data_IF_396828513363
#
_entry.id   IF_396828513363
#
_cell.length_a   1.000
_cell.length_b   1.000
_cell.length_c   1.000
_cell.angle_alpha   90.00
_cell.angle_beta   90.00
_cell.angle_gamma   90.00
#
_symmetry.space_group_name_H-M   'P 1'
#
loop_
_entity.id
_entity.type
_entity.pdbx_description
1 polymer ?
#
# COMPACT_ATOMS: atom_id res chain seq x y z
N UNK A 1 -0.15 -21.84 11.59
CA UNK A 1 1.38 -20.92 11.71
C UNK A 1 2.50 -21.81 12.37
N UNK A 2 3.38 -21.75 12.24
CA UNK A 2 4.82 -22.29 12.88
C UNK A 2 5.01 -21.30 14.07
N UNK A 3 4.80 -22.58 15.09
CA UNK A 3 5.64 -21.61 16.16
C UNK A 3 6.89 -22.15 17.07
N UNK A 4 7.45 -22.65 16.08
CA UNK A 4 8.74 -22.90 16.44
C UNK A 4 9.38 -21.62 16.95
N UNK A 5 10.36 -22.19 18.18
CA UNK A 5 11.20 -20.91 18.96
C UNK A 5 12.83 -21.45 18.45
N UNK A 6 13.33 -20.15 18.10
CA UNK A 6 15.00 -20.57 18.07
C UNK A 6 15.69 -21.17 19.27
N UNK A 7 16.72 -22.01 18.59
CA UNK A 7 17.62 -22.56 19.90
C UNK A 7 18.54 -21.97 20.55
N UNK A 8 19.09 -20.96 19.34
CA UNK A 8 20.60 -19.83 19.55
C UNK A 8 19.69 -18.64 18.59
N UNK A 9 20.74 -17.78 18.71
CA UNK A 9 20.93 -16.86 17.97
C UNK A 9 20.58 -16.76 16.29
N UNK A 10 19.08 -16.76 16.20
CA UNK A 10 18.52 -16.68 14.71
C UNK A 10 19.94 -16.46 13.87
N UNK A 11 20.33 -16.89 12.36
CA UNK A 11 20.63 -16.50 11.37
C UNK A 11 20.33 -15.47 10.75
N UNK A 12 21.59 -14.18 10.51
CA UNK A 12 21.13 -12.99 9.84
C UNK A 12 20.28 -13.17 8.04
N UNK A 13 19.36 -12.19 8.06
CA UNK A 13 18.20 -12.11 6.86
C UNK A 13 19.20 -11.15 6.05
N UNK A 14 19.63 -11.40 4.73
CA UNK A 14 20.32 -10.67 4.03
C UNK A 14 19.87 -11.06 2.34
N UNK A 15 19.82 -10.20 1.63
CA UNK A 15 19.37 -10.28 -0.02
C UNK A 15 19.86 -11.89 -0.68
N UNK A 16 20.69 -13.16 -0.19
CA UNK A 16 21.27 -14.15 -0.57
C UNK A 16 20.20 -14.95 0.08
N UNK A 17 19.31 -14.74 1.14
CA UNK A 17 19.00 -15.80 2.15
C UNK A 17 18.27 -16.53 1.49
N UNK A 18 17.97 -17.95 1.36
CA UNK A 18 17.22 -19.09 1.03
C UNK A 18 15.95 -18.56 1.29
N UNK A 19 15.05 -18.12 2.01
CA UNK A 19 14.02 -17.49 2.51
C UNK A 19 13.35 -16.28 1.79
N UNK A 20 14.44 -15.26 1.69
CA UNK A 20 13.98 -14.29 0.51
C UNK A 20 13.94 -14.58 -0.77
N UNK A 21 14.79 -15.44 -1.41
CA UNK A 21 14.92 -16.03 -2.78
C UNK A 21 13.29 -16.66 -3.08
N UNK A 22 13.12 -17.34 -2.24
CA UNK A 22 12.01 -18.13 -1.86
C UNK A 22 10.65 -17.49 -1.64
N UNK A 23 10.73 -16.20 -1.17
CA UNK A 23 9.74 -15.43 -0.79
C UNK A 23 9.56 -14.37 -2.09
N UNK A 24 10.45 -14.43 -2.94
CA UNK A 24 10.45 -13.26 -4.33
C UNK A 24 9.81 -14.63 -5.34
N UNK A 25 9.66 -15.35 -4.86
CA UNK A 25 9.75 -16.65 -6.52
C UNK A 25 7.93 -17.23 -6.11
N UNK A 26 7.66 -17.33 -4.80
CA UNK A 26 6.12 -17.53 -4.33
C UNK A 26 5.46 -16.48 -4.41
N UNK A 27 5.58 -14.95 -4.37
CA UNK A 27 5.04 -14.10 -4.57
C UNK A 27 4.92 -14.13 -6.10
N UNK A 28 5.51 -13.95 -6.79
CA UNK A 28 5.97 -13.97 -8.50
C UNK A 28 4.94 -14.96 -9.00
N UNK A 29 4.92 -16.14 -8.47
CA UNK A 29 3.87 -17.32 -8.51
C UNK A 29 2.48 -16.71 -8.57
N UNK A 30 2.33 -16.43 -7.22
CA UNK A 30 1.08 -15.60 -6.60
C UNK A 30 0.10 -14.79 -7.82
N UNK A 31 1.22 -13.82 -8.11
CA UNK A 31 1.19 -12.98 -8.57
C UNK A 31 0.74 -12.98 -10.25
N UNK A 32 0.80 -14.13 -10.76
CA UNK A 32 0.91 -14.48 -12.27
C UNK A 32 -0.39 -14.91 -12.23
N UNK A 33 -0.69 -15.73 -11.91
CA UNK A 33 -2.01 -16.09 -11.62
C UNK A 33 -3.19 -15.20 -11.71
N UNK A 34 -2.74 -14.26 -11.02
CA UNK A 34 -4.03 -12.86 -10.92
C UNK A 34 -3.74 -11.91 -11.62
N UNK A 35 -2.52 -11.93 -12.64
CA UNK A 35 -2.43 -10.62 -13.76
C UNK A 35 -2.34 -11.23 -15.43
N UNK A 36 -1.93 -12.52 -15.05
CA UNK A 36 -1.74 -13.18 -16.73
C UNK A 36 -2.91 -13.71 -17.07
N UNK A 37 -3.44 -13.21 -18.00
CA UNK A 37 -5.13 -13.25 -19.00
C UNK A 37 -6.17 -12.51 -18.49
N UNK A 38 -6.39 -11.48 -17.93
CA UNK A 38 -6.77 -10.49 -17.58
C UNK A 38 -7.13 -10.11 -18.90
N UNK A 39 -9.23 -10.20 -19.00
CA UNK A 39 -9.26 -9.71 -20.26
C UNK A 39 -9.35 -8.22 -20.68
N UNK A 40 -9.70 -8.07 -21.79
CA UNK A 40 -9.81 -6.62 -22.27
C UNK A 40 -11.04 -5.89 -21.43
N UNK A 41 -10.60 -4.94 -20.75
CA UNK A 41 -11.38 -3.86 -20.52
C UNK A 41 -12.69 -3.29 -21.25
N UNK A 42 -13.73 -2.53 -21.35
CA UNK A 42 -14.79 -2.23 -22.27
C UNK A 42 -13.66 -0.53 -22.62
N UNK A 43 -13.61 -0.21 -23.98
CA UNK A 43 -12.57 0.78 -25.16
C UNK A 43 -11.48 0.47 -24.44
N UNK A 44 -10.87 -0.77 -24.75
CA UNK A 44 -9.38 -1.48 -24.63
C UNK A 44 -9.00 -0.62 -25.96
N UNK A 45 -7.97 -0.05 -26.43
CA UNK A 45 -6.99 0.14 -27.50
C UNK A 45 -5.66 0.74 -27.48
N UNK A 46 -4.68 0.22 -28.34
CA UNK A 46 -3.74 0.77 -28.02
C UNK A 46 -3.06 1.74 -27.43
N UNK A 47 -4.25 3.08 -27.16
CA UNK A 47 -3.61 3.99 -26.33
C UNK A 47 -4.23 3.88 -24.73
N UNK A 48 -5.48 3.46 -24.82
CA UNK A 48 -5.78 2.56 -23.56
C UNK A 48 -5.89 1.38 -23.11
N UNK A 49 -4.49 0.52 -23.29
CA UNK A 49 -4.03 -0.52 -22.99
C UNK A 49 -3.96 -1.04 -21.71
N UNK A 50 -4.56 -0.34 -20.97
CA UNK A 50 -4.39 -0.78 -19.41
C UNK A 50 -5.41 -2.19 -18.99
N UNK A 51 -5.27 -3.02 -18.78
CA UNK A 51 -5.69 -4.07 -17.79
C UNK A 51 -5.60 -4.41 -16.69
N UNK A 52 -4.79 -3.82 -16.03
CA UNK A 52 -4.55 -4.33 -14.67
C UNK A 52 -4.29 -3.14 -14.03
N UNK A 53 -4.57 -2.10 -12.63
CA UNK A 53 -4.10 -1.32 -12.19
C UNK A 53 -3.91 -1.99 -10.56
N UNK A 54 -2.69 -1.17 -9.96
CA UNK A 54 -2.39 -0.94 -8.47
C UNK A 54 -2.95 -0.30 -7.81
N UNK A 55 -3.55 -0.46 -6.48
CA UNK A 55 -3.69 0.51 -5.58
C UNK A 55 -2.60 0.60 -4.62
N UNK A 56 -2.15 2.17 -4.75
CA UNK A 56 -0.86 2.55 -5.04
C UNK A 56 -0.64 3.87 -3.59
N UNK A 57 -0.06 3.05 -2.75
CA UNK A 57 -0.04 4.53 -1.79
C UNK A 57 1.57 4.51 -1.99
N UNK A 58 2.48 4.01 -2.55
CA UNK A 58 4.48 4.28 -2.81
C UNK A 58 4.54 3.06 -1.33
N UNK A 59 4.39 2.39 -0.48
CA UNK A 59 4.51 1.84 0.75
C UNK A 59 4.94 0.42 -0.06
N UNK A 60 5.72 -0.50 0.28
CA UNK A 60 6.61 -1.61 -0.03
C UNK A 60 5.97 -2.50 -0.03
N UNK A 61 4.84 -2.70 0.24
CA UNK A 61 3.74 -3.83 -0.20
C UNK A 61 3.20 -3.62 -1.27
N UNK A 62 2.15 -2.91 -1.92
CA UNK A 62 2.26 -2.46 -3.41
C UNK A 62 3.02 -1.95 -4.73
N UNK A 63 3.95 -1.63 -3.97
CA UNK A 63 5.16 -1.28 -5.05
C UNK A 63 6.07 -2.62 -5.35
N UNK A 64 6.13 -3.27 -4.52
CA UNK A 64 6.87 -4.74 -4.85
C UNK A 64 5.62 -5.74 -5.79
N UNK A 65 4.58 -5.40 -5.54
CA UNK A 65 3.32 -6.14 -6.57
C UNK A 65 3.52 -5.06 -7.98
N UNK A 66 3.59 -3.54 -8.31
CA UNK A 66 3.89 -3.67 -9.15
C UNK A 66 5.24 -4.07 -9.64
N UNK A 67 6.13 -3.34 -8.85
CA UNK A 67 7.55 -3.98 -9.37
C UNK A 67 7.43 -5.26 -10.34
N UNK A 68 6.95 -6.28 -8.94
CA UNK A 68 6.95 -7.67 -10.05
C UNK A 68 6.01 -7.93 -11.55
N UNK A 69 4.67 -6.95 -11.38
CA UNK A 69 3.80 -6.69 -12.24
C UNK A 69 4.63 -6.75 -14.03
N UNK A 70 5.65 -5.64 -13.73
CA UNK A 70 6.74 -5.52 -14.62
C UNK A 70 6.86 -6.82 -16.01
N UNK A 71 7.21 -8.25 -14.32
CA UNK A 71 7.93 -9.14 -15.36
C UNK A 71 6.99 -10.07 -15.84
N UNK A 72 5.90 -9.85 -15.69
CA UNK A 72 4.86 -10.72 -16.07
C UNK A 72 4.32 -10.20 -16.63
N UNK A 73 3.90 -9.07 -17.15
CA UNK A 73 2.84 -8.44 -18.37
C UNK A 73 3.40 -8.47 -19.51
N UNK A 74 3.16 -8.40 -20.21
CA UNK A 74 3.57 -7.88 -22.03
C UNK A 74 3.89 -6.24 -21.80
N UNK A 75 5.20 -6.02 -22.19
CA UNK A 75 6.15 -5.12 -22.08
C UNK A 75 5.57 -3.30 -22.68
N UNK A 76 4.07 -3.84 -23.70
CA UNK A 76 3.86 -2.82 -23.91
C UNK A 76 2.45 -2.21 -23.47
N UNK A 77 1.89 -3.40 -22.40
CA UNK A 77 0.85 -2.77 -21.54
C UNK A 77 1.23 -1.98 -20.29
N UNK A 78 0.19 -1.05 -20.20
CA UNK A 78 0.59 0.14 -19.46
C UNK A 78 0.21 -0.28 -18.26
N UNK A 79 0.82 -0.03 -17.09
CA UNK A 79 0.13 -0.48 -15.32
C UNK A 79 -0.13 0.84 -14.74
N UNK A 80 -2.02 1.61 -14.50
CA UNK A 80 -2.16 1.92 -13.36
C UNK A 80 -1.72 2.14 -12.00
N UNK A 81 -1.39 3.00 -11.75
CA UNK A 81 -0.83 3.48 -9.81
C UNK A 81 -1.85 4.50 -9.43
N UNK A 82 -2.58 3.73 -8.79
CA UNK A 82 -3.77 4.16 -8.42
C UNK A 82 -3.63 5.32 -6.98
N UNK A 83 -3.36 6.61 -6.47
CA UNK A 83 -2.61 6.82 -5.98
C UNK A 83 -3.95 8.14 -5.50
N UNK A 84 -4.80 7.44 -3.78
CA UNK A 84 -5.15 8.59 -2.91
C UNK A 84 -4.94 9.27 -2.57
N UNK A 85 -5.33 10.57 -2.21
CA UNK A 85 -5.43 11.66 -1.61
C UNK A 85 -6.73 12.52 -1.13
N UNK A 86 -6.84 13.29 0.18
CA UNK A 86 -7.81 13.83 0.85
C UNK A 86 -7.82 15.29 0.85
N UNK A 87 -8.45 15.87 0.52
CA UNK A 87 -8.97 17.44 1.08
C UNK A 87 -9.14 17.71 2.88
N UNK A 88 -8.21 17.27 3.59
CA UNK A 88 -8.38 17.38 5.20
C UNK A 88 -8.83 18.90 5.91
N UNK A 89 -9.65 19.52 6.13
CA UNK A 89 -10.42 20.80 6.33
C UNK A 89 -9.36 21.13 7.66
N UNK A 90 -9.27 20.07 8.46
CA UNK A 90 -8.29 20.23 9.84
C UNK A 90 -6.37 20.71 9.37
N UNK A 91 -6.31 19.96 8.01
CA UNK A 91 -4.45 20.45 8.34
C UNK A 91 -4.77 21.22 6.79
N UNK A 92 -5.56 21.66 6.10
CA UNK A 92 -6.03 23.02 5.58
C UNK A 92 -5.86 24.59 6.11
N UNK A 93 -6.81 23.89 7.50
CA UNK A 93 -6.53 24.84 8.27
C UNK A 93 -5.24 25.32 8.71
N UNK A 94 -4.60 24.18 9.39
CA UNK A 94 -3.42 24.72 10.19
C UNK A 94 -2.37 25.32 9.08
N UNK A 95 -2.11 24.77 8.03
CA UNK A 95 -1.24 25.09 6.56
C UNK A 95 -1.42 26.76 6.75
N UNK A 96 -2.70 27.39 6.44
CA UNK A 96 -3.09 28.35 6.52
C UNK A 96 -2.65 29.68 7.62
N UNK A 97 -2.98 28.63 8.83
CA UNK A 97 -2.73 29.36 10.06
C UNK A 97 -0.99 29.42 10.10
N UNK A 98 0.22 28.57 9.98
CA UNK A 98 1.70 28.46 9.61
C UNK A 98 1.91 29.86 8.62
N UNK A 99 0.84 29.67 7.71
CA UNK A 99 1.87 30.75 6.65
C UNK A 99 1.28 32.12 7.11
N UNK A 100 0.54 32.48 8.05
CA UNK A 100 0.48 33.81 8.04
C UNK A 100 1.13 34.23 9.28
N UNK A 101 2.12 33.80 9.97
CA UNK A 101 3.14 34.10 10.59
C UNK A 101 5.01 34.40 10.02
N UNK A 102 4.66 33.61 8.86
CA UNK A 102 6.12 34.18 7.95
C UNK A 102 5.81 34.86 7.11
N UNK A 103 5.60 35.68 6.57
CA UNK A 103 5.08 37.23 6.01
C UNK A 103 6.71 37.54 5.07
N UNK A 104 7.87 36.40 5.31
CA UNK A 104 9.19 37.61 5.21
C UNK A 104 9.81 36.82 4.11
N UNK A 105 9.15 35.85 3.48
CA UNK A 105 10.17 35.16 2.48
C UNK A 105 9.28 34.63 1.44
N UNK A 106 8.81 35.45 0.44
CA UNK A 106 8.08 34.83 -0.55
C UNK A 106 8.93 35.15 -1.37
N UNK A 107 9.93 34.41 -2.39
CA UNK A 107 9.92 34.54 -3.81
C UNK A 107 10.37 33.07 -4.27
N UNK A 108 9.29 32.13 -4.75
CA UNK A 108 9.57 31.41 -6.01
C UNK A 108 9.72 29.67 -5.46
N UNK A 109 8.56 29.96 -4.63
CA UNK A 109 7.61 28.10 -4.10
C UNK A 109 6.39 28.27 -4.68
N UNK A 110 6.70 27.31 -5.85
CA UNK A 110 5.50 26.35 -6.46
C UNK A 110 4.82 26.41 -5.17
N UNK A 111 3.11 26.90 -4.99
CA UNK A 111 2.56 26.59 -4.09
C UNK A 111 2.41 24.91 -4.75
N UNK A 112 2.54 24.13 -3.79
CA UNK A 112 2.72 22.67 -3.37
C UNK A 112 1.18 22.47 -3.07
N UNK A 113 -0.05 21.88 -3.57
CA UNK A 113 -1.42 21.50 -3.74
C UNK A 113 -1.53 20.67 -2.27
N UNK A 114 -2.40 20.96 -1.48
CA UNK A 114 -2.77 20.43 -0.23
C UNK A 114 -2.68 18.48 -0.24
N UNK A 115 -2.75 18.18 -1.42
CA UNK A 115 -2.73 16.65 -2.22
C UNK A 115 -1.36 16.83 -2.60
N UNK A 116 -0.34 17.24 -2.97
CA UNK A 116 0.90 16.66 -2.82
C UNK A 116 1.54 16.89 -1.59
N UNK A 117 0.94 17.56 -0.65
CA UNK A 117 1.82 17.24 0.61
C UNK A 117 1.15 16.17 1.05
N UNK A 118 0.40 15.34 1.15
CA UNK A 118 -0.14 14.70 1.26
C UNK A 118 1.12 13.40 1.53
N UNK A 119 1.39 12.48 3.02
CA UNK A 119 2.01 11.81 2.94
C UNK A 119 2.10 10.61 1.92
N UNK A 120 0.88 9.41 1.70
CA UNK A 120 1.15 8.55 0.71
C UNK A 120 1.58 9.31 -0.66
N UNK A 121 0.42 10.46 -1.37
CA UNK A 121 1.41 11.11 -2.52
C UNK A 121 2.98 11.44 -2.68
N UNK A 122 3.44 11.68 -1.74
CA UNK A 122 4.71 12.35 -1.13
C UNK A 122 5.45 10.64 -1.58
N UNK A 123 5.22 9.77 -0.87
CA UNK A 123 5.94 8.12 -1.19
C UNK A 123 5.55 7.70 -2.35
N UNK A 124 4.33 7.74 -2.63
CA UNK A 124 3.54 7.45 -3.84
C UNK A 124 4.62 8.04 -5.13
N UNK A 125 5.09 9.19 -5.22
CA UNK A 125 5.89 10.05 -5.73
C UNK A 125 7.45 9.43 -5.70
N UNK A 126 7.85 8.88 -5.15
CA UNK A 126 8.65 8.64 -4.93
C UNK A 126 9.09 7.23 -5.05
N UNK A 127 8.14 6.68 -5.09
CA UNK A 127 8.09 5.24 -5.49
C UNK A 127 7.64 5.17 -7.03
N UNK A 128 7.03 5.52 -7.58
CA UNK A 128 6.82 6.02 -8.98
C UNK A 128 8.23 6.46 -9.91
N UNK A 129 9.15 7.13 -9.01
CA UNK A 129 10.07 7.23 -9.64
C UNK A 129 11.28 6.19 -9.56
N UNK A 130 11.06 5.58 -9.00
CA UNK A 130 11.76 4.66 -8.57
C UNK A 130 11.82 3.53 -9.57
N UNK A 131 10.05 3.12 -9.92
CA UNK A 131 9.97 2.07 -10.18
C UNK A 131 10.22 2.68 -12.27
N UNK A 132 10.34 3.83 -12.66
CA UNK A 132 10.42 4.02 -14.01
C UNK A 132 12.33 3.71 -13.73
N UNK A 133 13.52 4.38 -12.83
CA UNK A 133 14.33 3.69 -13.42
C UNK A 133 14.74 2.43 -13.26
N UNK A 134 13.92 1.48 -12.43
CA UNK A 134 14.29 -0.03 -12.05
C UNK A 134 13.92 -0.39 -13.40
N UNK A 135 12.13 -0.11 -13.67
CA UNK A 135 11.85 -0.81 -15.26
C UNK A 135 11.67 0.60 -16.08
N UNK A 136 12.63 0.72 -17.07
CA UNK A 136 12.45 1.56 -17.92
C UNK A 136 12.16 1.65 -18.79
N UNK A 137 11.71 0.38 -19.58
CA UNK A 137 10.50 -0.11 -20.35
C UNK A 137 9.32 -0.29 -20.34
N UNK A 138 8.84 -0.09 -19.34
CA UNK A 138 7.17 -0.19 -18.95
C UNK A 138 6.76 1.48 -18.81
N UNK A 139 5.18 1.23 -19.64
CA UNK A 139 4.57 2.42 -19.38
C UNK A 139 4.11 2.87 -17.74
N UNK A 140 4.14 3.43 -16.86
CA UNK A 140 3.75 3.44 -15.66
C UNK A 140 2.75 4.67 -15.64
N UNK A 141 1.86 4.64 -15.26
CA UNK A 141 0.80 5.66 -15.18
C UNK A 141 0.29 5.91 -13.56
N UNK A 142 0.74 6.97 -13.73
CA UNK A 142 0.50 7.66 -12.22
C UNK A 142 -1.04 8.72 -12.22
N UNK A 143 -1.89 7.87 -11.36
CA UNK A 143 -3.12 8.23 -11.63
C UNK A 143 -2.93 8.86 -9.87
N UNK A 144 -3.35 10.48 -10.35
CA UNK A 144 -3.28 11.32 -8.88
C UNK A 144 -4.90 11.80 -8.36
N UNK A 145 -5.37 10.43 -7.63
CA UNK A 145 -6.68 10.60 -7.12
C UNK A 145 -7.01 11.93 -6.28
N UNK A 146 -7.32 13.06 -6.43
CA UNK A 146 -7.28 14.10 -5.24
C UNK A 146 -8.99 13.92 -5.28
N UNK A 147 -8.89 13.86 -3.79
CA UNK A 147 -10.82 14.04 -2.98
C UNK A 147 -11.21 14.97 -2.33
N UNK A 148 -11.60 16.31 -3.30
CA UNK A 148 -12.21 17.37 -1.80
C UNK A 148 -13.33 16.70 -0.83
N UNK A 149 -13.13 17.51 0.02
CA UNK A 149 -13.88 17.31 1.34
C UNK A 149 -15.53 17.00 0.76
N UNK A 150 -16.29 18.06 0.11
CA UNK A 150 -17.30 17.85 -0.08
C UNK A 150 -18.14 16.72 -0.86
N UNK A 151 -16.84 16.29 -1.65
CA UNK A 151 -16.73 14.84 -2.58
C UNK A 151 -17.17 13.73 -1.32
N UNK A 152 -15.94 13.86 -0.52
CA UNK A 152 -16.67 12.49 0.95
C UNK A 152 -17.19 12.76 1.30
N UNK A 153 -18.28 14.07 2.13
CA UNK A 153 -19.24 13.89 2.36
C UNK A 153 -20.15 13.31 1.93
N UNK A 154 -20.47 14.03 0.35
CA UNK A 154 -21.70 13.23 -0.33
C UNK A 154 -21.42 11.81 -0.32
N UNK A 155 -20.58 11.18 -0.54
CA UNK A 155 -20.02 9.93 -0.73
C UNK A 155 -20.51 9.04 0.75
N UNK A 156 -20.04 9.68 1.73
CA UNK A 156 -19.94 9.28 3.39
C UNK A 156 -21.18 7.74 3.66
N UNK A 157 -22.54 8.50 3.43
CA UNK A 157 -23.61 7.66 3.78
C UNK A 157 -23.59 6.35 3.12
N UNK A 158 -23.10 5.99 1.62
CA UNK A 158 -22.50 4.77 0.77
C UNK A 158 -21.48 4.14 1.31
N UNK A 159 -20.51 4.84 1.43
CA UNK A 159 -19.29 4.56 2.16
C UNK A 159 -19.71 3.44 3.56
N UNK A 160 -20.84 4.03 4.26
CA UNK A 160 -20.77 3.75 5.36
C UNK A 160 -21.98 2.21 5.93
N UNK A 161 -22.48 2.41 4.61
CA UNK A 161 -23.22 1.58 4.01
C UNK A 161 -22.49 -0.08 3.75
N UNK A 162 -21.72 0.17 2.79
CA UNK A 162 -20.58 -1.07 2.45
C UNK A 162 -20.10 -1.46 3.21
N UNK A 163 -19.31 -0.57 4.46
CA UNK A 163 -18.98 -1.23 5.18
C UNK A 163 -19.00 -2.24 6.34
N UNK A 164 -20.62 -2.08 6.29
CA UNK A 164 -21.31 -2.87 7.52
C UNK A 164 -20.54 -4.32 7.58
N UNK A 165 -20.36 -5.16 7.97
CA UNK A 165 -21.30 -4.49 10.20
C UNK A 165 -20.07 -4.05 11.02
N UNK A 166 -18.91 -2.92 10.29
CA UNK A 166 -18.11 -2.79 10.58
C UNK A 166 -18.80 -1.23 10.87
N UNK A 167 -18.47 -0.39 12.09
CA UNK A 167 -19.08 0.82 12.65
C UNK A 167 -18.23 1.85 12.99
N UNK A 168 -16.55 1.68 13.24
CA UNK A 168 -16.15 2.57 13.55
C UNK A 168 -15.79 3.69 12.83
N UNK A 169 -15.46 4.54 13.39
CA UNK A 169 -14.45 5.97 12.24
C UNK A 169 -13.07 5.59 12.00
N UNK A 170 -12.18 4.60 12.32
CA UNK A 170 -10.97 3.69 11.95
C UNK A 170 -11.60 3.39 10.42
N UNK A 171 -12.65 2.06 10.82
CA UNK A 171 -13.20 1.06 9.37
C UNK A 171 -13.59 2.51 8.52
N UNK A 172 -14.44 3.53 8.54
CA UNK A 172 -15.14 4.95 7.75
C UNK A 172 -13.74 5.05 7.10
N UNK A 173 -12.91 5.59 7.95
CA UNK A 173 -11.73 6.44 7.04
C UNK A 173 -11.13 5.31 6.43
N UNK A 174 -10.67 4.10 6.50
CA UNK A 174 -9.74 3.00 5.47
C UNK A 174 -11.13 2.58 4.14
N UNK A 175 -12.11 2.46 4.35
CA UNK A 175 -13.04 2.06 3.50
C UNK A 175 -13.35 3.48 2.56
N UNK A 176 -13.25 4.73 3.00
CA UNK A 176 -13.39 5.95 2.44
C UNK A 176 -11.96 5.69 1.11
N UNK A 177 -10.95 5.63 2.19
CA UNK A 177 -9.88 5.80 0.80
C UNK A 177 -9.90 4.66 0.08
N UNK A 178 -9.97 3.45 0.10
CA UNK A 178 -10.36 2.26 -0.56
C UNK A 178 -11.69 2.18 -1.72
N UNK A 179 -12.52 2.85 -1.10
CA UNK A 179 -13.49 3.12 -2.21
C UNK A 179 -13.43 4.09 -3.37
N UNK A 180 -12.35 5.71 -2.98
CA UNK A 180 -12.03 6.79 -3.82
C UNK A 180 -11.06 6.17 -4.68
N UNK A 181 -10.17 5.26 -3.92
CA UNK A 181 -8.80 4.71 -4.91
C UNK A 181 -9.18 3.47 -6.13
N UNK A 182 -10.70 2.73 -5.31
CA UNK A 182 -11.12 1.75 -6.70
C UNK A 182 -11.86 2.61 -7.94
N UNK A 183 -12.68 3.87 -7.28
CA UNK A 183 -13.06 4.38 -8.43
C UNK A 183 -12.23 4.42 -9.99
N UNK A 184 -10.90 4.96 -9.56
CA UNK A 184 -9.62 5.31 -10.19
C UNK A 184 -9.63 6.26 -11.33
N UNK A 185 -10.69 7.62 -11.03
CA UNK A 185 -10.64 8.86 -11.44
C UNK A 185 -10.10 9.69 -10.71
N UNK A 186 -8.75 10.28 -11.90
CA UNK A 186 -7.95 11.58 -11.08
C UNK A 186 -7.34 11.90 -12.64
N UNK A 187 -5.88 12.75 -11.99
CA UNK A 187 -5.31 13.29 -13.36
C UNK A 187 -4.27 11.96 -13.11
N UNK A 188 -3.50 11.63 -14.59
CA UNK A 188 -2.78 10.90 -15.13
C UNK A 188 -1.47 11.76 -15.35
N UNK A 189 -0.32 11.28 -14.90
CA UNK A 189 1.33 11.13 -15.59
C UNK A 189 1.46 9.86 -16.20
N UNK A 190 2.14 9.84 -17.49
CA UNK A 190 2.72 8.70 -18.08
C UNK A 190 4.36 8.75 -17.81
N UNK A 191 4.57 7.42 -17.27
CA UNK A 191 6.18 7.39 -17.88
C UNK A 191 6.87 7.85 -18.82
N UNK A 192 6.26 7.57 -19.97
CA UNK A 192 6.69 7.60 -21.45
C UNK A 192 7.27 9.02 -21.48
N UNK A 193 6.34 10.25 -20.79
CA UNK A 193 5.92 11.09 -21.04
C UNK A 193 5.88 11.82 -20.20
N UNK A 194 6.94 12.08 -19.52
CA UNK A 194 7.18 13.02 -17.91
C UNK A 194 6.71 14.64 -18.08
N UNK A 195 7.44 14.90 -19.12
CA UNK A 195 7.00 16.36 -19.73
C UNK A 195 5.01 17.29 -20.19
N UNK A 196 4.57 15.99 -20.45
CA UNK A 196 2.83 16.14 -20.33
C UNK A 196 2.67 16.55 -19.45
N UNK A 197 1.65 17.39 -19.67
CA UNK A 197 0.78 18.46 -18.54
C UNK A 197 -0.38 17.27 -18.01
N UNK A 198 -0.50 17.22 -16.85
CA UNK A 198 -1.11 16.09 -16.20
C UNK A 198 -3.36 16.07 -16.90
N UNK A 199 -3.26 14.90 -17.70
CA UNK A 199 -4.91 14.95 -18.18
C UNK A 199 -5.50 14.35 -17.22
N UNK A 200 -7.10 14.51 -16.91
CA UNK A 200 -8.26 14.05 -16.50
C UNK A 200 -8.02 12.53 -17.14
N UNK A 201 -7.92 11.63 -16.38
CA UNK A 201 -8.07 10.00 -16.54
C UNK A 201 -9.15 9.15 -15.62
N UNK A 202 -9.93 8.27 -16.15
CA UNK A 202 -10.42 7.63 -15.50
C UNK A 202 -9.93 5.94 -15.81
N UNK A 203 -9.17 4.94 -15.22
CA UNK A 203 -8.44 4.16 -15.52
C UNK A 203 -9.68 2.65 -16.18
N UNK A 204 -9.47 2.23 -17.08
CA UNK A 204 -10.09 0.90 -17.72
C UNK A 204 -9.91 -0.01 -17.15
N UNK A 205 -8.98 -0.29 -16.31
CA UNK A 205 -8.45 -1.72 -15.55
C UNK A 205 -9.57 -2.10 -14.68
N UNK A 206 -10.41 -3.22 -14.88
CA UNK A 206 -11.37 -4.19 -14.00
C UNK A 206 -10.79 -4.69 -13.22
N UNK A 207 -9.34 -4.72 -12.88
CA UNK A 207 -8.78 -6.04 -12.11
C UNK A 207 -7.96 -4.85 -11.40
N UNK A 208 -7.95 -4.62 -9.99
CA UNK A 208 -6.59 -4.03 -8.69
C UNK A 208 -6.32 -4.91 -8.34
N UNK A 209 -4.52 -4.90 -8.17
CA UNK A 209 -4.41 -5.11 -7.08
C UNK A 209 -4.40 -4.38 -5.58
N UNK A 210 -3.70 -4.91 -4.52
CA UNK A 210 -3.80 -4.63 -2.97
C UNK A 210 -2.56 -5.22 -2.83
N UNK A 211 -1.88 -4.76 -2.02
CA UNK A 211 -0.81 -5.03 -0.95
C UNK A 211 -0.97 -5.59 0.09
N UNK A 212 -2.56 -5.60 0.65
CA UNK A 212 -3.27 -6.35 1.94
C UNK A 212 -2.48 -7.58 2.30
N UNK A 213 -2.40 -8.03 3.31
CA UNK A 213 -2.10 -9.33 3.94
C UNK A 213 -0.61 -9.13 3.60
N UNK A 214 -0.23 -8.75 3.40
CA UNK A 214 1.79 -8.25 3.73
C UNK A 214 2.08 -8.10 4.92
N UNK A 215 1.20 -6.87 5.83
CA UNK A 215 1.65 -6.88 7.39
C UNK A 215 1.40 -7.70 8.38
N UNK A 216 0.25 -8.61 8.04
CA UNK A 216 -0.14 -9.86 8.65
C UNK A 216 0.59 -10.86 8.86
N UNK A 217 1.18 -10.97 7.46
CA UNK A 217 1.72 -11.89 7.71
C UNK A 217 3.53 -12.06 7.70
N UNK A 218 4.00 -10.43 8.07
CA UNK A 218 5.49 -10.57 7.57
C UNK A 218 5.89 -9.81 8.87
N UNK A 219 4.36 -9.50 9.88
CA UNK A 219 4.74 -8.62 11.12
C UNK A 219 4.85 -7.48 10.99
N UNK A 220 4.30 -6.89 10.01
CA UNK A 220 4.27 -5.12 9.47
C UNK A 220 3.61 -4.06 10.36
N UNK A 221 3.09 -4.68 11.33
CA UNK A 221 2.19 -3.81 12.34
C UNK A 221 3.25 -3.11 13.33
N UNK A 222 3.27 -2.12 13.85
CA UNK A 222 4.07 -1.71 14.93
C UNK A 222 3.91 -2.04 16.14
N UNK A 223 2.64 -2.89 16.48
CA UNK A 223 2.52 -3.56 17.78
C UNK A 223 3.13 -5.23 17.86
N UNK A 224 3.53 -5.55 16.61
CA UNK A 224 4.13 -6.60 16.43
C UNK A 224 5.71 -6.58 17.25
N UNK A 225 7.08 -5.45 16.86
CA UNK A 225 7.74 -5.08 17.57
C UNK A 225 7.60 -4.76 19.42
N UNK A 226 6.24 -4.18 19.47
CA UNK A 226 6.12 -4.17 21.16
C UNK A 226 5.59 -5.61 21.58
N UNK A 227 4.84 -6.53 20.76
CA UNK A 227 4.99 -8.10 21.04
C UNK A 227 6.20 -8.41 21.52
N UNK A 228 6.91 -8.76 20.50
CA UNK A 228 8.31 -9.11 20.24
C UNK A 228 9.39 -8.26 21.72
N UNK A 229 9.35 -7.37 21.79
CA UNK A 229 9.97 -6.76 23.30
C UNK A 229 9.26 -7.07 24.27
N UNK A 230 8.35 -7.53 24.58
CA UNK A 230 7.55 -7.62 25.23
C UNK A 230 7.79 -9.52 25.91
N UNK A 231 7.47 -10.41 25.18
CA UNK A 231 7.62 -11.28 25.45
C UNK A 231 8.63 -12.01 24.24
N UNK A 232 9.29 -11.98 23.26
CA UNK A 232 10.30 -12.53 22.50
C UNK A 232 9.24 -13.02 21.47
N UNK A 233 10.30 -14.16 20.48
CA UNK A 233 9.62 -14.53 19.69
C UNK A 233 7.98 -15.30 20.20
N UNK A 234 7.87 -15.78 21.31
CA UNK A 234 6.44 -16.63 21.42
C UNK A 234 5.29 -15.60 21.31
N UNK A 235 5.59 -14.03 21.92
CA UNK A 235 4.41 -13.42 21.69
C UNK A 235 4.16 -12.91 20.14
N UNK A 236 5.69 -12.41 19.68
CA UNK A 236 5.18 -11.84 18.21
C UNK A 236 4.25 -12.94 17.40
N UNK A 237 4.54 -14.45 17.68
CA UNK A 237 4.24 -15.14 17.15
C UNK A 237 2.46 -15.20 17.36
N UNK A 238 2.30 -15.27 18.32
CA UNK A 238 0.56 -15.30 18.80
C UNK A 238 0.04 -13.94 18.55
N UNK A 239 1.07 -12.71 18.56
CA UNK A 239 0.49 -11.35 18.12
C UNK A 239 0.10 -11.42 15.99
N UNK A 240 1.10 -12.56 15.54
CA UNK A 240 0.69 -12.82 14.11
C UNK A 240 -0.10 -13.71 13.71
N UNK A 241 -0.77 -14.42 14.52
CA UNK A 241 -1.63 -15.72 14.84
C UNK A 241 -3.18 -14.82 14.65
N UNK A 242 -3.08 -14.11 15.22
CA UNK A 242 -4.13 -13.39 15.89
C UNK A 242 -4.69 -12.81 14.68
N UNK A 243 -3.62 -11.94 13.99
CA UNK A 243 -4.04 -11.02 12.86
C UNK A 243 -4.36 -11.52 11.65
N UNK A 244 -3.20 -12.96 11.23
CA UNK A 244 -4.26 -13.75 10.49
C UNK A 244 -5.43 -14.48 10.27
N UNK A 245 -5.99 -15.10 11.85
CA UNK A 245 -6.82 -15.37 12.24
C UNK A 245 -8.24 -15.09 11.99
N UNK A 246 -7.82 -13.29 12.05
CA UNK A 246 -8.78 -12.38 12.14
C UNK A 246 -9.09 -11.86 10.45
N UNK A 247 -8.02 -11.78 10.08
CA UNK A 247 -7.91 -11.35 8.76
C UNK A 247 -9.13 -11.13 8.02
N UNK A 248 -10.15 -12.31 7.88
CA UNK A 248 -11.62 -12.26 7.19
C UNK A 248 -12.55 -11.56 7.46
N UNK A 249 -12.43 -11.56 8.95
CA UNK A 249 -13.67 -10.60 9.50
C UNK A 249 -13.31 -9.48 9.74
N UNK A 250 -12.17 -8.72 9.87
CA UNK A 250 -11.37 -7.39 10.48
C UNK A 250 -11.16 -6.78 8.41
N UNK A 251 -10.66 -6.93 7.91
CA UNK A 251 -10.41 -6.67 6.69
C UNK A 251 -11.13 -6.85 5.21
N UNK A 252 -11.06 -8.12 5.06
CA UNK A 252 -11.35 -8.61 3.80
C UNK A 252 -13.17 -8.70 3.79
N UNK A 253 -13.79 -8.74 4.34
CA UNK A 253 -15.12 -8.51 4.38
C UNK A 253 -15.66 -6.78 4.24
N UNK A 254 -14.69 -6.01 4.31
CA UNK A 254 -15.22 -4.69 4.93
C UNK A 254 -14.63 -4.05 3.34
N UNK A 255 -13.76 -4.52 3.19
CA UNK A 255 -12.52 -3.98 1.79
C UNK A 255 -13.34 -4.49 0.43
N UNK A 256 -13.75 -5.82 0.32
CA UNK A 256 -14.08 -6.62 -1.08
C UNK A 256 -15.31 -5.63 -1.26
N UNK A 257 -16.48 -5.42 -0.04
CA UNK A 257 -17.93 -4.51 -0.62
C UNK A 257 -17.33 -3.38 -1.50
N UNK A 258 -16.75 -2.55 -0.49
CA UNK A 258 -16.45 -0.84 -0.83
C UNK A 258 -15.52 -0.85 -2.12
N UNK A 259 -14.57 -2.10 -2.37
CA UNK A 259 -13.34 -1.94 -3.34
C UNK A 259 -14.66 -2.50 -5.02
N UNK A 260 -15.26 -3.23 -4.68
CA UNK A 260 -16.34 -4.07 -5.25
C UNK A 260 -17.21 -3.13 -5.81
N UNK A 261 -18.10 -1.70 -5.50
CA UNK A 261 -18.76 -0.99 -5.82
C UNK A 261 -18.80 -0.27 -7.33
N UNK A 262 -17.32 0.23 -7.33
CA UNK A 262 -16.92 0.38 -8.63
C UNK A 262 -17.15 -0.81 -10.03
N UNK A 263 -17.62 -1.71 -9.72
CA UNK A 263 -17.51 -2.67 -10.81
C UNK A 263 -15.36 -3.03 -11.15
N UNK A 264 -15.43 -3.11 -10.18
CA UNK A 264 -13.84 -3.58 -10.27
C UNK A 264 -13.14 -5.21 -9.44
N UNK A 265 -12.55 -5.74 -9.67
CA UNK A 265 -12.54 -6.92 -9.37
C UNK A 265 -10.91 -6.67 -8.32
N UNK A 266 -10.83 -7.01 -6.68
CA UNK A 266 -9.46 -6.67 -6.33
C UNK A 266 -8.89 -8.08 -5.97
N UNK A 267 -7.71 -8.40 -5.95
CA UNK A 267 -6.79 -9.30 -5.94
C UNK A 267 -5.96 -9.05 -5.34
N UNK A 268 -5.35 -10.17 -4.27
CA UNK A 268 -4.70 -10.45 -3.15
C UNK A 268 -3.82 -11.40 -3.01
N UNK A 269 -2.67 -10.89 -4.18
CA UNK A 269 -1.46 -11.55 -4.41
C UNK A 269 -0.90 -12.09 -3.02
N UNK A 270 -0.82 -11.57 -1.52
CA UNK A 270 -0.16 -11.90 -0.62
C UNK A 270 -1.10 -13.14 0.02
N UNK A 271 -2.19 -12.53 -0.03
CA UNK A 271 -3.77 -13.68 0.33
C UNK A 271 -3.83 -14.61 -0.77
N UNK A 272 -2.69 -14.94 -1.37
CA UNK A 272 -3.19 -16.41 -2.19
C UNK A 272 -2.77 -17.69 -1.19
N UNK A 273 -3.94 -18.76 -1.29
CA UNK A 273 -3.71 -19.86 -0.41
C UNK A 273 -2.42 -20.71 -0.49
N UNK A 274 -1.60 -20.63 -1.75
CA UNK A 274 -0.47 -21.38 -1.79
C UNK A 274 0.55 -20.77 -1.21
N UNK A 275 0.21 -19.28 -1.41
CA UNK A 275 1.55 -18.46 -0.58
C UNK A 275 1.42 -18.37 0.95
N UNK A 276 0.07 -18.09 1.11
CA UNK A 276 -0.32 -18.01 2.47
C UNK A 276 -0.34 -19.35 3.29
N UNK A 277 -0.32 -20.44 2.60
CA UNK A 277 -0.23 -21.84 3.43
C UNK A 277 1.64 -22.10 3.55
N UNK A 278 2.63 -21.92 2.48
CA UNK A 278 3.80 -21.80 2.75
C UNK A 278 4.26 -20.75 3.24
N UNK A 279 3.57 -19.46 3.45
CA UNK A 279 4.25 -17.87 4.62
C UNK A 279 4.24 -18.44 5.81
N UNK A 280 3.19 -18.68 6.25
CA UNK A 280 2.50 -19.35 7.72
C UNK A 280 3.64 -20.60 8.33
N UNK A 281 3.96 -21.63 7.29
CA UNK A 281 4.99 -23.04 7.63
C UNK A 281 6.27 -22.04 7.82
N UNK A 282 6.60 -20.71 7.21
CA UNK A 282 8.05 -20.41 7.69
C UNK A 282 8.32 -20.12 9.37
N UNK A 283 9.40 -20.69 9.79
CA UNK A 283 9.69 -19.76 11.16
C UNK A 283 9.99 -18.12 10.68
N UNK A 284 9.36 -17.37 12.16
CA UNK A 284 8.84 -15.89 12.09
C UNK A 284 10.30 -15.46 11.78
N UNK A 285 11.69 -15.10 12.29
CA UNK A 285 12.75 -14.55 12.28
C UNK A 285 13.27 -15.02 10.59
N UNK A 286 12.56 -15.89 9.84
CA UNK A 286 12.75 -16.02 8.46
C UNK A 286 11.92 -14.50 7.53
N UNK A 287 11.36 -13.65 8.46
CA UNK A 287 9.83 -13.16 7.88
C UNK A 287 10.15 -11.52 8.53
N UNK A 288 10.74 -11.64 9.51
CA UNK A 288 10.90 -10.34 10.02
C UNK A 288 12.26 -10.42 10.66
N UNK A 289 12.60 -9.09 10.84
CA UNK A 289 14.27 -9.17 11.48
C UNK A 289 14.06 -8.71 13.11
N UNK A 290 13.26 -9.03 13.70
CA UNK A 290 13.18 -9.12 15.36
C UNK A 290 14.37 -10.30 16.05
N UNK A 291 14.76 -9.86 16.54
CA UNK A 291 15.81 -10.89 17.65
C UNK A 291 17.22 -11.21 17.02
N UNK A 292 17.28 -10.63 15.74
CA UNK A 292 18.27 -10.81 14.69
C UNK A 292 19.76 -9.57 14.80
N UNK A 293 21.01 -10.45 14.99
CA UNK A 293 21.72 -9.09 15.27
C UNK A 293 22.09 -8.33 14.29
N UNK A 294 22.02 -6.77 14.34
CA UNK A 294 22.25 -5.87 13.76
C UNK A 294 23.34 -5.90 12.03
N UNK A 295 22.78 -6.05 11.03
CA UNK A 295 23.62 -5.86 9.84
C UNK A 295 24.64 -4.96 9.52
N UNK A 296 25.52 -5.13 9.91
CA UNK A 296 26.70 -3.94 9.34
C UNK A 296 26.93 -3.60 8.21
N UNK A 297 26.22 -4.32 7.41
CA UNK A 297 26.51 -3.93 5.83
C UNK A 297 24.75 -3.14 5.40
N UNK A 298 23.88 -3.24 6.09
CA UNK A 298 22.45 -2.80 6.17
C UNK A 298 21.73 -2.00 7.05
N UNK A 299 22.27 -1.04 8.01
CA UNK A 299 21.67 -0.61 9.47
C UNK A 299 19.92 -0.01 9.19
N UNK A 300 20.10 -0.21 7.98
CA UNK A 300 18.75 1.25 7.87
C UNK A 300 17.62 0.35 7.21
N UNK A 301 17.49 -0.91 7.28
CA UNK A 301 16.34 -1.79 7.39
C UNK A 301 15.15 -1.77 8.47
N UNK A 302 14.37 -1.66 8.87
CA UNK A 302 13.23 -1.75 9.70
C UNK A 302 13.12 -3.36 10.16
N UNK A 303 12.83 -3.61 11.18
CA UNK A 303 13.09 -5.16 11.43
C UNK A 303 11.34 -5.95 10.47
N UNK A 304 10.65 -5.14 11.04
CA UNK A 304 9.08 -5.29 9.88
C UNK A 304 9.49 -4.99 8.63
N UNK A 305 8.34 -6.54 8.36
CA UNK A 305 8.38 -6.80 7.14
C UNK A 305 10.28 -7.42 6.45
N UNK A 306 11.12 -7.09 6.91
CA UNK A 306 12.53 -7.32 6.98
C UNK A 306 12.66 -8.32 5.46
N UNK A 307 12.19 -9.87 4.96
CA UNK A 307 12.28 -10.51 4.40
C UNK A 307 11.45 -9.32 2.95
N UNK A 308 10.44 -8.52 3.06
CA UNK A 308 9.96 -8.34 1.63
C UNK A 308 11.01 -7.28 1.92
N UNK A 309 11.31 -6.24 2.34
CA UNK A 309 12.84 -5.35 2.58
C UNK A 309 13.85 -5.47 1.67
N UNK A 310 13.99 -6.82 2.11
CA UNK A 310 15.12 -7.40 1.39
C UNK A 310 15.05 -7.99 -0.07
N UNK A 311 13.73 -8.45 -0.49
CA UNK A 311 13.55 -8.76 -1.64
C UNK A 311 13.21 -7.53 -2.41
N UNK A 312 12.43 -6.08 -1.98
CA UNK A 312 12.53 -4.79 -2.55
C UNK A 312 14.43 -4.48 -3.00
N UNK A 313 14.95 -4.85 -1.74
CA UNK A 313 16.48 -3.92 -2.15
C UNK A 313 16.68 -5.33 -3.86
N UNK A 314 17.26 -6.33 -3.56
CA UNK A 314 17.27 -7.79 -4.84
C UNK A 314 16.56 -7.24 -6.29
N UNK A 315 15.45 -6.77 -6.14
CA UNK A 315 15.06 -6.40 -6.89
C UNK A 315 15.33 -4.12 -7.53
N UNK A 316 16.15 -3.94 -6.95
CA UNK A 316 17.14 -2.38 -7.19
C UNK A 316 16.26 -1.41 -6.45
N UNK A 317 14.63 -1.95 -6.03
CA UNK A 317 14.31 -0.98 -5.39
C UNK A 317 14.66 -0.53 -3.54
N UNK A 318 15.58 0.22 -3.69
CA UNK A 318 16.42 0.44 -2.41
C UNK A 318 15.73 1.40 -1.37
N UNK A 319 15.28 2.81 -2.20
CA UNK A 319 14.01 3.73 -1.51
C UNK A 319 13.15 3.32 -0.89
N UNK A 320 12.03 2.25 -1.75
CA UNK A 320 10.72 1.50 -1.33
C UNK A 320 11.12 0.24 0.25
N UNK A 321 12.39 -0.31 0.29
CA UNK A 321 12.89 -1.07 0.68
C UNK A 321 13.58 -0.30 2.42
N UNK A 322 13.41 1.35 2.43
CA UNK A 322 13.40 1.59 3.54
C UNK A 322 12.13 2.59 4.33
N UNK A 323 11.61 2.59 2.96
CA UNK A 323 10.04 3.53 3.45
C UNK A 323 9.61 2.97 4.82
N UNK A 324 8.59 4.21 5.50
CA UNK A 324 8.31 3.37 6.96
C UNK A 324 6.70 2.73 6.62
N UNK A 325 6.36 2.51 7.38
CA UNK A 325 5.03 2.15 7.15
C UNK A 325 3.98 2.98 7.76
N UNK A 326 3.40 3.05 7.16
CA UNK A 326 2.07 4.21 7.75
C UNK A 326 0.44 3.86 6.93
N UNK A 327 -0.60 3.65 8.55
CA UNK A 327 -1.56 3.57 7.99
C UNK A 327 -2.15 4.05 6.83
N UNK A 328 -2.67 3.60 6.06
CA UNK A 328 -3.48 4.27 4.87
C UNK A 328 -4.85 5.65 5.62
N UNK A 329 -5.39 5.43 6.78
CA UNK A 329 -6.03 6.36 7.10
C UNK A 329 -5.11 7.97 6.98
N UNK A 330 -4.14 7.50 7.75
CA UNK A 330 -3.29 8.71 8.03
C UNK A 330 -2.43 8.97 6.92
N UNK A 331 -2.10 8.33 5.90
CA UNK A 331 -1.23 8.54 4.66
C UNK A 331 -1.67 9.38 3.76
N UNK A 332 -3.39 8.78 3.14
CA UNK A 332 -4.78 9.44 2.51
C UNK A 332 -4.60 11.05 3.05
N UNK A 333 -4.75 11.10 4.53
CA UNK A 333 -5.33 12.12 5.16
C UNK A 333 -6.97 11.80 5.47
N UNK A 334 -7.48 10.56 5.24
CA UNK A 334 -8.79 10.22 5.14
C UNK A 334 -9.16 10.53 6.83
N UNK A 335 -8.19 9.98 7.66
CA UNK A 335 -7.92 10.32 9.22
C UNK A 335 -8.88 11.66 9.88
N UNK A 336 -9.65 11.67 11.12
CA UNK A 336 -10.43 13.00 11.44
C UNK A 336 -10.19 14.54 10.92
N UNK A 337 -11.01 13.93 9.88
CA UNK A 337 -11.68 15.28 9.12
C UNK A 337 -13.04 16.47 9.87
N UNK A 338 -13.95 15.66 10.68
CA UNK A 338 -15.01 16.15 11.21
C UNK A 338 -13.97 17.26 12.56
N UNK A 339 -14.89 18.54 13.17
CA UNK A 339 -14.11 18.53 14.25
C UNK A 339 -14.81 17.83 15.45
N UNK A 340 -13.64 17.48 16.56
CA UNK A 340 -14.07 16.61 17.64
C UNK A 340 -12.81 15.94 18.08
N UNK A 341 -13.08 15.15 19.38
CA UNK A 341 -12.05 14.02 19.97
C UNK A 341 -12.46 13.13 20.22
N UNK A 342 -12.39 12.59 18.33
CA UNK A 342 -13.29 11.00 18.40
C UNK A 342 -11.97 10.46 18.11
N UNK A 343 -11.84 9.45 18.45
CA UNK A 343 -10.97 8.08 18.46
C UNK A 343 -11.47 7.34 17.28
N UNK A 344 -10.41 6.67 16.58
CA UNK A 344 -10.64 5.78 15.56
C UNK A 344 -11.66 4.47 16.17
N UNK A 345 -11.43 4.21 17.07
CA UNK A 345 -12.52 2.87 17.87
C UNK A 345 -14.21 3.48 18.25
N UNK A 346 -14.55 4.48 18.05
CA UNK A 346 -15.32 5.21 18.51
C UNK A 346 -16.47 4.68 17.34
N UNK A 347 -17.69 4.38 17.70
CA UNK A 347 -18.53 3.89 16.92
C UNK A 347 -19.63 5.06 16.15
N UNK A 348 -19.32 5.00 14.81
CA UNK A 348 -20.42 6.18 13.70
C UNK A 348 -21.58 6.32 14.38
N UNK A 349 -21.83 7.28 14.50
CA UNK A 349 -23.06 7.73 14.73
C UNK A 349 -24.02 7.76 13.73
#
# INVERSE_FOLDING_TARGET
MNKLLPESTPPQLDTESPAVKSLEEKLRESLAVRIQNVREPPEFSVERNTKTAVLFSGGLDCTLLARLSHELLPGDETVDLLNVAFENPRVAAAAAASSKKDKAAQVSSKELSVYESCPDRITGRAAFGELQRVCPSRNWRFVAIDIPYVETLAHRDMVKRLMRPHNTEMDLSIACALYFAARGQGTAVDSRQPDATPKPYTTPARVLLSGLGADELFAGYSRHGVAFARAGFPGLIDEIDLDVSRLGKRNLGRDNRVLAHWGRETRFPYLDEDFVSWVVQMPVWEKCGFGVPEDAVAPALDAEKKALRLVALRLGMSGVAREKKRAIQFGSRTAKMEKGRTKGTDALS
#
